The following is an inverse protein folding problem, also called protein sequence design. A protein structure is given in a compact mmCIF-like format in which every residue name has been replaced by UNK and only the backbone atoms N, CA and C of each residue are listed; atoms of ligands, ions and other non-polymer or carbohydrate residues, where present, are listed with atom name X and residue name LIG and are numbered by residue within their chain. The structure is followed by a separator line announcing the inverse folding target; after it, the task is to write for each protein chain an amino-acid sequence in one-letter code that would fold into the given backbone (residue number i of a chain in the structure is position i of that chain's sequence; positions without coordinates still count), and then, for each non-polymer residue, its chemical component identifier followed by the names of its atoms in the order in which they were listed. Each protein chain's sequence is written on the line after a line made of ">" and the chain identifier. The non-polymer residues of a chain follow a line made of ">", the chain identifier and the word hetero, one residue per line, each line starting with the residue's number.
data_IF_682868793579
#
_entry.id   IF_682868793579
#
_cell.length_a   1.000
_cell.length_b   1.000
_cell.length_c   1.000
_cell.angle_alpha   90.00
_cell.angle_beta   90.00
_cell.angle_gamma   90.00
#
_symmetry.space_group_name_H-M   'P 1'
#
loop_
_entity.id
_entity.type
_entity.pdbx_description
1 polymer ?
#
# COMPACT_ATOMS: atom_id res chain seq x y z
N UNK A 1 1.85 25.93 -49.80
CA UNK A 1 1.05 24.87 -49.05
C UNK A 1 2.53 23.97 -49.12
N UNK A 2 2.66 23.63 -47.26
CA UNK A 2 3.78 22.64 -47.37
C UNK A 2 2.72 21.40 -47.05
N UNK A 3 3.24 20.03 -47.64
CA UNK A 3 2.37 18.82 -47.49
C UNK A 3 3.27 17.97 -46.53
N UNK A 4 2.40 18.65 -45.62
CA UNK A 4 2.95 18.09 -44.15
C UNK A 4 3.14 16.46 -44.07
N UNK A 5 3.61 15.41 -44.57
CA UNK A 5 3.73 14.13 -44.51
C UNK A 5 3.72 13.50 -43.32
N UNK A 6 1.89 13.44 -43.29
CA UNK A 6 1.22 13.58 -41.91
C UNK A 6 1.77 11.19 -41.90
N UNK A 7 2.77 11.10 -40.95
CA UNK A 7 3.03 10.23 -40.59
C UNK A 7 2.14 9.10 -40.30
N UNK A 8 1.75 7.88 -40.62
CA UNK A 8 0.69 7.02 -39.94
C UNK A 8 0.85 6.72 -38.75
N UNK A 9 2.15 6.87 -38.24
CA UNK A 9 2.26 6.85 -36.66
C UNK A 9 3.89 7.49 -36.39
N UNK A 10 3.93 8.09 -35.46
CA UNK A 10 4.83 8.87 -34.78
C UNK A 10 5.74 7.80 -33.65
N UNK A 11 7.00 7.49 -33.78
CA UNK A 11 7.74 7.43 -33.14
C UNK A 11 7.96 7.77 -31.52
N UNK A 12 8.43 7.30 -30.42
CA UNK A 12 7.90 7.61 -29.27
C UNK A 12 8.73 9.47 -28.95
N UNK A 13 10.06 9.02 -29.12
CA UNK A 13 10.63 10.54 -29.22
C UNK A 13 10.62 11.61 -30.52
N UNK A 14 9.90 10.77 -31.23
CA UNK A 14 9.67 11.92 -32.88
C UNK A 14 8.28 12.58 -32.47
N UNK A 15 7.41 11.92 -31.42
CA UNK A 15 6.39 12.45 -31.10
C UNK A 15 6.31 13.02 -29.98
N UNK A 16 7.63 13.23 -28.69
CA UNK A 16 8.06 14.43 -27.63
C UNK A 16 8.83 15.73 -28.68
N UNK A 17 9.56 15.51 -29.76
CA UNK A 17 9.76 16.46 -30.44
C UNK A 17 8.70 17.07 -30.93
N UNK A 18 8.06 16.40 -31.70
CA UNK A 18 6.63 17.27 -32.49
C UNK A 18 5.80 18.00 -31.84
N UNK A 19 5.75 17.86 -30.49
CA UNK A 19 4.95 17.61 -29.49
C UNK A 19 5.40 18.60 -28.43
N UNK A 20 6.86 19.04 -28.73
CA UNK A 20 7.79 20.12 -27.44
C UNK A 20 7.49 19.63 -26.22
N UNK A 21 7.87 18.45 -25.88
CA UNK A 21 7.76 17.39 -24.17
C UNK A 21 8.85 16.57 -24.72
N UNK A 22 8.72 16.35 -23.39
CA UNK A 22 9.97 14.68 -22.91
C UNK A 22 9.34 13.66 -23.33
N UNK A 23 9.95 12.73 -23.89
CA UNK A 23 9.69 11.52 -23.94
C UNK A 23 9.02 10.83 -22.51
N UNK A 24 9.38 11.00 -21.69
CA UNK A 24 8.95 10.79 -19.92
C UNK A 24 7.48 11.43 -19.75
N UNK A 25 7.21 12.29 -20.14
CA UNK A 25 5.85 13.18 -20.14
C UNK A 25 4.66 12.54 -21.03
N UNK A 26 5.37 11.85 -21.98
CA UNK A 26 4.30 11.35 -22.89
C UNK A 26 3.77 9.63 -22.20
N UNK A 27 5.17 9.16 -21.79
CA UNK A 27 5.12 8.02 -20.92
C UNK A 27 4.30 7.98 -19.83
N UNK A 28 4.46 9.08 -18.50
CA UNK A 28 3.29 9.27 -17.83
C UNK A 28 1.73 9.17 -18.62
N UNK A 29 1.63 10.38 -19.29
CA UNK A 29 0.32 10.22 -19.40
C UNK A 29 -0.40 8.73 -20.41
N UNK A 30 0.59 7.89 -20.68
CA UNK A 30 0.00 7.20 -21.11
C UNK A 30 0.09 5.90 -20.08
N UNK A 31 0.39 6.03 -18.65
CA UNK A 31 0.45 5.29 -17.85
C UNK A 31 -0.72 5.90 -16.91
N UNK A 32 -1.61 6.79 -16.79
CA UNK A 32 -2.59 7.64 -16.13
C UNK A 32 -3.44 7.38 -17.28
N UNK A 33 -3.47 6.60 -17.87
CA UNK A 33 -4.77 6.14 -18.99
C UNK A 33 -5.32 7.63 -19.97
N UNK A 34 -4.65 8.54 -20.22
CA UNK A 34 -4.82 9.78 -20.83
C UNK A 34 -4.40 9.61 -22.24
N UNK A 35 -3.60 8.37 -22.48
CA UNK A 35 -3.10 7.79 -24.05
C UNK A 35 -2.74 6.77 -23.80
N UNK A 36 -2.86 6.24 -25.02
CA UNK A 36 -2.47 4.66 -25.53
C UNK A 36 -1.55 5.04 -26.29
N UNK A 37 -0.41 4.19 -26.43
CA UNK A 37 0.32 3.67 -26.96
C UNK A 37 0.16 2.25 -27.25
N UNK A 38 1.26 2.34 -28.56
CA UNK A 38 0.93 0.72 -29.29
C UNK A 38 2.19 -0.04 -29.66
N UNK A 39 2.29 -0.58 -29.76
CA UNK A 39 3.75 -1.27 -30.34
C UNK A 39 4.00 -1.31 -31.68
N UNK A 40 5.14 -0.98 -32.01
CA UNK A 40 5.47 -0.74 -33.30
C UNK A 40 4.75 -1.71 -34.86
N UNK A 41 3.87 -1.31 -35.38
CA UNK A 41 3.23 -2.46 -36.37
C UNK A 41 4.53 -3.39 -37.22
N UNK A 42 4.22 -4.51 -36.94
CA UNK A 42 5.14 -5.48 -37.95
C UNK A 42 5.48 -4.62 -39.51
N UNK A 43 6.23 -4.20 -39.76
CA UNK A 43 6.68 -3.64 -41.31
C UNK A 43 5.64 -4.54 -42.23
N UNK A 44 5.59 -5.77 -42.24
CA UNK A 44 4.76 -6.62 -43.06
C UNK A 44 3.02 -6.52 -42.54
N UNK A 45 2.85 -5.43 -41.81
CA UNK A 45 1.39 -5.20 -41.55
C UNK A 45 0.11 -6.22 -41.08
N UNK A 46 0.78 -7.72 -41.13
CA UNK A 46 0.27 -8.72 -40.86
C UNK A 46 -0.69 -8.40 -39.66
N UNK A 47 0.24 -7.92 -38.48
CA UNK A 47 -0.48 -7.59 -36.70
C UNK A 47 -1.04 -6.66 -36.42
N UNK A 48 -1.93 -6.40 -36.17
CA UNK A 48 -3.06 -5.17 -35.84
C UNK A 48 -2.04 -4.39 -34.64
N UNK A 49 -2.19 -3.33 -34.83
CA UNK A 49 -1.70 -2.26 -33.61
C UNK A 49 -1.91 -2.89 -31.90
N UNK A 50 -1.00 -3.40 -31.09
CA UNK A 50 -0.90 -3.85 -30.57
C UNK A 50 -0.65 -2.98 -29.17
N UNK A 51 -1.78 -2.67 -28.24
CA UNK A 51 -1.32 -1.28 -27.23
C UNK A 51 -0.34 -1.72 -26.04
N UNK A 52 0.41 -0.54 -25.79
CA UNK A 52 1.73 -1.34 -24.60
C UNK A 52 0.93 -1.63 -23.55
N UNK A 53 1.28 -2.79 -22.65
CA UNK A 53 0.52 -2.73 -21.54
C UNK A 53 0.47 -1.84 -20.27
N UNK A 54 0.76 -1.39 -19.70
CA UNK A 54 0.55 -0.75 -18.14
C UNK A 54 2.03 -0.93 -17.29
N UNK A 55 2.46 -2.00 -17.57
CA UNK A 55 3.52 -2.96 -16.57
C UNK A 55 4.77 -2.17 -17.58
N UNK A 56 4.34 -2.54 -18.61
CA UNK A 56 5.89 -1.60 -19.58
C UNK A 56 6.23 -0.36 -19.91
N UNK A 57 5.17 0.22 -19.72
CA UNK A 57 5.24 1.53 -19.88
C UNK A 57 5.47 2.34 -18.49
N UNK A 58 4.74 1.45 -17.45
CA UNK A 58 5.78 1.48 -15.80
C UNK A 58 7.21 1.13 -15.75
N UNK A 59 7.45 0.15 -16.72
CA UNK A 59 9.00 -0.26 -16.75
C UNK A 59 9.54 0.62 -17.39
N UNK A 60 9.60 1.62 -18.37
CA UNK A 60 9.47 2.54 -19.44
C UNK A 60 9.90 3.53 -18.70
N UNK A 61 9.26 4.22 -17.74
CA UNK A 61 9.21 5.30 -16.94
C UNK A 61 10.07 5.18 -16.01
N UNK A 62 10.00 3.87 -15.46
CA UNK A 62 11.50 3.97 -14.03
C UNK A 62 12.64 4.07 -14.54
N UNK A 63 12.94 3.22 -15.89
CA UNK A 63 14.12 3.21 -16.85
C UNK A 63 14.84 5.06 -17.30
N UNK A 64 14.03 5.36 -17.79
CA UNK A 64 14.53 6.79 -18.00
C UNK A 64 14.68 8.12 -16.42
N UNK A 65 13.89 7.59 -15.28
CA UNK A 65 14.39 8.41 -14.11
C UNK A 65 15.88 8.09 -13.63
N UNK A 66 16.14 9.42 -13.06
CA UNK A 66 17.85 8.86 -12.47
C UNK A 66 17.69 7.56 -11.56
N UNK A 67 16.84 7.28 -10.75
CA UNK A 67 16.56 6.35 -9.47
C UNK A 67 16.57 5.25 -10.37
N UNK A 68 15.70 4.92 -11.56
CA UNK A 68 15.13 3.83 -12.54
C UNK A 68 16.88 3.33 -12.97
N UNK A 69 17.89 4.36 -13.30
CA UNK A 69 19.27 4.33 -14.02
C UNK A 69 19.98 3.56 -12.93
N UNK A 70 20.12 4.19 -11.94
CA UNK A 70 21.32 3.81 -11.01
C UNK A 70 20.27 2.29 -10.00
N UNK A 71 19.56 2.50 -9.81
CA UNK A 71 19.36 0.66 -9.63
C UNK A 71 19.49 -0.29 -11.32
N UNK A 72 19.45 -0.06 -12.70
CA UNK A 72 20.08 -0.88 -13.32
C UNK A 72 21.44 -1.12 -13.37
N UNK A 73 22.09 -0.04 -13.19
CA UNK A 73 23.63 0.03 -12.72
C UNK A 73 23.91 -0.79 -11.54
N UNK A 74 23.01 -0.79 -10.87
CA UNK A 74 23.32 -1.59 -9.25
C UNK A 74 22.95 -3.30 -9.93
N UNK A 75 21.44 -3.59 -10.27
CA UNK A 75 21.17 -4.56 -10.81
C UNK A 75 21.93 -5.60 -11.63
N UNK A 76 22.87 -4.97 -12.66
CA UNK A 76 23.47 -4.87 -13.46
C UNK A 76 25.05 -6.21 -13.01
N UNK A 77 25.60 -5.60 -11.85
CA UNK A 77 26.59 -6.24 -10.83
C UNK A 77 26.32 -7.23 -9.81
N UNK A 78 25.38 -8.05 -9.89
CA UNK A 78 24.59 -9.36 -9.16
C UNK A 78 24.75 -10.27 -10.42
N UNK A 79 25.17 -11.39 -9.89
CA UNK A 79 24.90 -12.52 -10.40
C UNK A 79 23.53 -13.58 -10.59
N UNK A 80 22.26 -12.74 -9.20
CA UNK A 80 21.41 -13.35 -9.48
C UNK A 80 20.23 -12.67 -10.45
N UNK A 81 19.82 -13.11 -11.18
CA UNK A 81 18.66 -12.66 -12.35
C UNK A 81 17.51 -12.16 -11.73
N UNK A 82 16.77 -11.55 -12.42
CA UNK A 82 15.32 -10.96 -11.80
C UNK A 82 14.56 -12.29 -12.19
N UNK A 83 15.24 -12.98 -13.09
CA UNK A 83 14.08 -14.43 -13.32
C UNK A 83 14.06 -15.50 -11.43
N UNK A 84 15.12 -15.23 -11.20
CA UNK A 84 15.09 -16.03 -9.66
C UNK A 84 14.39 -15.84 -8.94
N UNK A 85 13.98 -14.52 -8.56
CA UNK A 85 12.66 -13.98 -7.31
C UNK A 85 11.62 -14.58 -7.81
N UNK A 86 11.05 -14.88 -6.50
CA UNK A 86 9.63 -15.87 -6.83
C UNK A 86 8.83 -15.37 -5.56
N UNK A 87 7.83 -14.62 -5.69
CA UNK A 87 7.11 -14.08 -4.29
C UNK A 87 5.60 -15.34 -4.05
N UNK A 88 6.12 -15.70 -3.02
CA UNK A 88 5.46 -17.33 -2.76
C UNK A 88 3.51 -16.56 -2.73
N UNK A 89 2.60 -17.39 -2.88
CA UNK A 89 0.97 -17.01 -2.74
C UNK A 89 0.86 -16.51 -1.63
N UNK A 90 1.24 -16.86 -0.72
CA UNK A 90 0.70 -16.49 0.66
C UNK A 90 1.28 -15.36 0.79
N UNK A 91 2.56 -14.96 0.13
CA UNK A 91 3.03 -13.53 0.53
C UNK A 91 2.46 -12.34 -0.41
N UNK A 92 2.05 -12.84 -1.90
CA UNK A 92 1.45 -12.21 -2.85
C UNK A 92 0.03 -11.90 -2.32
N UNK A 93 -0.43 -12.58 -1.54
CA UNK A 93 -1.96 -12.00 -0.78
C UNK A 93 -1.96 -11.52 0.38
N UNK A 94 -1.17 -11.21 1.22
CA UNK A 94 -0.48 -10.31 2.03
C UNK A 94 -0.52 -8.87 1.31
N UNK A 95 0.80 -8.99 0.77
CA UNK A 95 0.99 -7.66 -0.27
C UNK A 95 -0.39 -6.98 -1.24
N UNK A 96 -0.90 -7.89 -1.63
CA UNK A 96 -1.89 -7.58 -2.31
C UNK A 96 -3.18 -6.75 -1.01
N UNK A 97 -3.55 -6.88 -0.46
CA UNK A 97 -4.14 -6.42 1.01
C UNK A 97 -3.48 -5.37 1.44
N UNK A 98 -2.27 -5.29 1.83
CA UNK A 98 -1.62 -4.09 2.43
C UNK A 98 -1.89 -2.77 1.26
N UNK A 99 -1.66 -3.69 0.23
CA UNK A 99 -1.06 -2.14 -1.10
C UNK A 99 -2.63 -1.40 -1.51
N UNK A 100 -3.71 -2.37 -1.54
CA UNK A 100 -4.95 -1.99 -1.48
C UNK A 100 -5.36 -0.87 0.04
N UNK A 101 -5.05 -0.77 0.66
CA UNK A 101 -5.90 -0.49 1.50
C UNK A 101 -5.72 1.26 2.27
N UNK A 102 -6.56 1.69 1.70
CA UNK A 102 -6.60 3.63 1.90
C UNK A 102 -5.64 3.64 3.51
N UNK A 103 -4.94 4.75 3.47
CA UNK A 103 -4.09 5.13 4.86
C UNK A 103 -5.43 5.07 5.99
N UNK A 104 -6.78 5.43 6.12
CA UNK A 104 -7.12 5.12 6.98
C UNK A 104 -7.57 3.65 7.23
N UNK A 105 -7.61 2.65 6.56
CA UNK A 105 -8.01 1.10 6.32
C UNK A 105 -6.28 0.99 6.96
N UNK A 106 -5.68 1.24 6.74
CA UNK A 106 -4.02 0.50 7.08
C UNK A 106 -3.75 0.91 8.76
N UNK A 107 -4.49 2.51 8.80
CA UNK A 107 -4.71 2.17 10.54
C UNK A 107 -5.71 1.92 10.90
N UNK A 108 -6.40 1.21 10.38
CA UNK A 108 -7.99 0.04 10.92
C UNK A 108 -7.49 -1.26 11.12
N UNK A 109 -6.80 -1.43 10.04
CA UNK A 109 -5.77 -3.00 9.98
C UNK A 109 -5.36 -3.19 11.22
N UNK A 110 -4.45 -1.81 11.49
CA UNK A 110 -3.71 -1.99 13.09
C UNK A 110 -5.08 -1.76 14.53
N UNK A 111 -6.18 -1.92 14.21
CA UNK A 111 -7.19 -1.59 14.84
C UNK A 111 -7.62 -3.32 14.98
N UNK A 112 -6.71 -4.27 15.71
CA UNK A 112 -6.96 -5.35 16.16
C UNK A 112 -8.61 -5.48 16.51
N UNK A 113 -9.52 -5.74 15.87
CA UNK A 113 -10.72 -5.82 16.15
C UNK A 113 -10.92 -6.50 17.45
N UNK A 114 -11.13 -6.15 18.28
CA UNK A 114 -11.68 -6.77 19.38
C UNK A 114 -13.11 -7.06 19.78
N UNK A 115 -13.84 -8.37 19.71
CA UNK A 115 -15.04 -8.82 19.28
C UNK A 115 -15.33 -8.45 20.79
N UNK A 116 -16.67 -7.81 20.83
CA UNK A 116 -17.49 -7.70 21.95
C UNK A 116 -17.14 -8.73 23.20
N UNK A 117 -17.08 -10.17 22.82
CA UNK A 117 -16.83 -10.95 23.88
C UNK A 117 -15.21 -10.96 23.96
N UNK A 118 -14.33 -10.93 23.58
CA UNK A 118 -13.17 -10.34 23.85
C UNK A 118 -13.05 -9.37 24.65
N UNK A 119 -14.31 -8.62 24.47
CA UNK A 119 -13.81 -7.33 25.60
C UNK A 119 -14.79 -7.75 26.82
N UNK A 120 -15.48 -8.52 27.09
CA UNK A 120 -16.29 -8.99 27.85
C UNK A 120 -15.35 -10.07 28.90
N UNK A 121 -14.69 -11.16 27.85
CA UNK A 121 -13.36 -11.94 28.57
C UNK A 121 -12.27 -11.04 29.43
N UNK A 122 -12.00 -10.16 28.85
CA UNK A 122 -10.86 -8.86 29.32
C UNK A 122 -11.54 -8.24 30.61
N UNK A 123 -13.14 -7.43 30.70
CA UNK A 123 -13.72 -7.43 31.47
C UNK A 123 -13.83 -8.36 33.00
N UNK A 124 -14.15 -9.79 32.56
CA UNK A 124 -14.24 -10.47 33.62
C UNK A 124 -13.08 -11.15 34.11
N UNK A 125 -11.88 -11.02 33.60
CA UNK A 125 -10.13 -11.42 33.99
C UNK A 125 -10.28 -9.90 34.72
N UNK A 126 -10.51 -8.97 34.37
CA UNK A 126 -10.47 -7.94 35.64
C UNK A 126 -11.28 -7.91 36.72
N UNK A 127 -12.56 -8.77 36.75
CA UNK A 127 -13.18 -9.03 37.91
C UNK A 127 -13.02 -9.67 38.38
N UNK A 128 -12.02 -10.69 37.85
CA UNK A 128 -11.55 -12.07 38.69
C UNK A 128 -10.55 -11.69 39.83
N UNK A 129 -9.47 -10.83 38.94
CA UNK A 129 -8.36 -9.38 39.57
C UNK A 129 -8.61 -8.63 40.60
N UNK A 130 -10.16 -8.99 41.21
CA UNK A 130 -10.83 -8.24 42.26
C UNK A 130 -11.26 -6.36 41.55
N UNK A 131 -11.23 -5.88 39.97
CA UNK A 131 -11.61 -4.73 40.14
C UNK A 131 -13.26 -5.15 39.90
N UNK A 132 -13.49 -3.76 40.38
CA UNK A 132 -15.75 -3.36 40.03
C UNK A 132 -16.09 -2.79 39.23
N UNK A 133 -17.21 -2.63 39.37
CA UNK A 133 -18.08 -1.76 38.19
C UNK A 133 -17.68 -0.47 38.80
N UNK A 134 -17.31 0.21 40.05
CA UNK A 134 -17.13 1.19 39.90
C UNK A 134 -16.13 2.03 39.59
N UNK A 135 -14.95 0.55 39.71
CA UNK A 135 -13.50 1.01 38.82
C UNK A 135 -13.32 1.16 37.33
N UNK A 136 -14.29 0.67 36.95
CA UNK A 136 -15.00 0.44 35.28
C UNK A 136 -15.87 1.97 35.15
N UNK A 137 -16.43 2.50 35.81
CA UNK A 137 -16.96 3.66 35.38
C UNK A 137 -16.50 4.79 36.15
N UNK A 138 -15.67 4.76 37.27
CA UNK A 138 -14.07 5.68 37.46
C UNK A 138 -13.16 6.55 36.66
N UNK A 139 -12.19 7.17 36.77
CA UNK A 139 -11.22 7.05 36.16
C UNK A 139 -10.64 6.73 35.52
N UNK A 140 -10.30 6.63 34.32
CA UNK A 140 -9.44 5.44 33.08
C UNK A 140 -8.32 5.48 33.81
N UNK A 141 -7.69 6.94 34.10
CA UNK A 141 -5.97 7.09 34.55
C UNK A 141 -6.05 6.22 36.06
N UNK A 142 -6.86 6.28 36.84
CA UNK A 142 -6.87 5.65 37.89
C UNK A 142 -7.10 4.49 37.76
N UNK A 143 -8.22 3.62 36.79
CA UNK A 143 -7.88 2.44 36.81
C UNK A 143 -6.48 1.62 36.31
N UNK A 144 -6.38 2.77 34.78
CA UNK A 144 -4.92 2.22 34.72
C UNK A 144 -3.83 1.81 35.93
N UNK A 145 -3.47 3.28 36.75
CA UNK A 145 -2.59 2.91 38.45
C UNK A 145 -2.80 1.80 38.38
N UNK A 146 -4.14 1.55 38.95
CA UNK A 146 -4.55 -0.07 39.65
C UNK A 146 -4.25 -1.10 38.78
N UNK A 147 -4.66 -0.83 37.35
CA UNK A 147 -3.75 -1.89 36.56
C UNK A 147 -2.37 -2.64 36.35
N UNK A 148 -1.62 -1.72 35.87
CA UNK A 148 -0.46 -1.59 36.38
C UNK A 148 0.56 -2.11 37.86
N UNK A 149 -0.19 -1.38 39.12
CA UNK A 149 -0.35 -1.68 40.16
C UNK A 149 -0.16 -3.72 40.39
N UNK A 150 -1.02 -4.08 39.98
CA UNK A 150 -1.80 -5.29 40.35
C UNK A 150 -1.31 -6.23 39.03
N UNK A 151 -1.01 -6.15 38.03
CA UNK A 151 -0.98 -7.00 36.84
C UNK A 151 -0.01 -6.05 35.62
N UNK A 152 1.81 -6.38 36.65
CA UNK A 152 2.52 -5.56 35.48
C UNK A 152 2.91 -5.78 34.62
N UNK A 153 2.36 -7.18 34.11
CA UNK A 153 2.62 -7.94 32.80
C UNK A 153 1.67 -7.70 31.59
N UNK A 154 0.66 -6.84 32.07
CA UNK A 154 -0.28 -6.39 31.28
C UNK A 154 0.34 -4.91 30.97
N UNK A 155 0.86 -3.92 31.85
CA UNK A 155 0.98 -2.73 31.65
C UNK A 155 1.37 -2.37 30.22
N UNK A 156 1.95 -3.12 29.41
CA UNK A 156 2.42 -3.28 27.63
C UNK A 156 0.92 -2.93 26.90
N UNK A 157 -0.18 -3.08 27.67
CA UNK A 157 -0.95 -3.26 26.92
C UNK A 157 -2.00 -2.36 26.65
N UNK A 158 -1.45 -0.93 27.62
CA UNK A 158 -2.35 0.10 27.97
C UNK A 158 -1.59 1.49 27.56
N UNK A 159 -0.47 1.14 26.54
CA UNK A 159 0.43 2.20 25.68
C UNK A 159 -0.50 3.42 25.29
N UNK A 160 -1.22 3.10 24.29
CA UNK A 160 -2.18 4.12 23.93
C UNK A 160 -2.71 5.09 24.01
N UNK A 161 -2.22 5.68 25.97
CA UNK A 161 -3.38 6.80 26.98
C UNK A 161 -4.51 6.39 27.09
N UNK A 162 -4.92 4.72 27.41
CA UNK A 162 -5.95 4.33 27.76
C UNK A 162 -6.81 4.09 26.82
N UNK A 163 -7.03 4.56 25.43
CA UNK A 163 -7.68 4.62 24.41
C UNK A 163 -8.56 3.10 24.28
N UNK A 164 -7.12 2.38 23.85
CA UNK A 164 -7.53 0.38 23.81
C UNK A 164 -8.38 0.29 24.73
N UNK A 165 -8.04 0.63 26.24
CA UNK A 165 -8.80 0.46 27.45
C UNK A 165 -10.15 0.59 27.77
N UNK A 166 -10.73 2.10 26.91
CA UNK A 166 -11.39 2.72 26.73
C UNK A 166 -12.39 2.19 26.19
N UNK A 167 -12.29 1.80 24.91
CA UNK A 167 -12.39 0.71 23.60
C UNK A 167 -13.19 -0.55 24.37
N UNK A 168 -12.33 -1.20 24.93
CA UNK A 168 -12.75 -2.32 25.31
C UNK A 168 -13.70 -2.63 26.03
N UNK A 169 -13.80 -1.76 27.33
CA UNK A 169 -14.97 -1.28 28.42
C UNK A 169 -16.26 -0.90 27.52
N UNK A 170 -15.82 -0.04 27.12
CA UNK A 170 -17.40 0.34 26.43
C UNK A 170 -18.01 -0.83 25.59
N UNK A 171 -17.17 -1.42 24.81
CA UNK A 171 -17.73 -2.78 24.06
C UNK A 171 -17.89 -3.97 25.11
N UNK A 172 -17.53 -3.70 26.19
CA UNK A 172 -17.97 -5.13 26.82
C UNK A 172 -19.19 -4.82 27.85
N UNK A 173 -19.76 -3.17 27.60
CA UNK A 173 -20.69 -2.74 28.65
C UNK A 173 -20.79 -2.35 29.91
N UNK A 174 -19.46 -2.43 30.04
CA UNK A 174 -19.21 -1.80 31.95
C UNK A 174 -18.83 -0.22 32.11
N UNK A 175 -19.26 0.16 31.13
CA UNK A 175 -18.77 2.12 30.75
C UNK A 175 -19.30 2.60 30.13
#
# INVERSE_FOLDING_TARGET
>A
MSKVFKLQYYPLGLAAKHLNCEEIELLILAHSGDITLYQYPDPALLIGYEPVAEVEIGAMIVRQTKTGRAYQEYVSSFDTQLTDVVLPAEEMEKASRFLNMSDDERKAEKKVNTTAKQCQFIAGLLRALKFTDEDFKGSLPELIKKIEHRAPAAAGIVLDEGKTLSDWLKKADVR
#
